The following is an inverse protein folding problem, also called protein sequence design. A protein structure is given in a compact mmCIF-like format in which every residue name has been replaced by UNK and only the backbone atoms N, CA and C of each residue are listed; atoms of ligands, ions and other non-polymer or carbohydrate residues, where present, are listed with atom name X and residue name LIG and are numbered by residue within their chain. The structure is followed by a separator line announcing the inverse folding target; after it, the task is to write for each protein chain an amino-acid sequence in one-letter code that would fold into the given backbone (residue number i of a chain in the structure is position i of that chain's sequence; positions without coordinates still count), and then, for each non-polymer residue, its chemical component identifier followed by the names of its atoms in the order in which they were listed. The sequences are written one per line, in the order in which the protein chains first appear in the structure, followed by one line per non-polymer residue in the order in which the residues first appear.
data_IF_096302420433
#
_entry.id   IF_096302420433
#
_cell.length_a   1.000
_cell.length_b   1.000
_cell.length_c   1.000
_cell.angle_alpha   90.00
_cell.angle_beta   90.00
_cell.angle_gamma   90.00
#
_symmetry.space_group_name_H-M   'P 1'
#
loop_
_entity.id
_entity.type
_entity.pdbx_description
1 polymer ?
#
# COMPACT_ATOMS: atom_id res chain seq x y z
N UNK A 1 24.66 -38.38 -1.13
CA UNK A 1 24.85 -37.49 -2.08
C UNK A 1 23.16 -36.37 -1.95
N UNK A 2 22.97 -36.03 -0.72
CA UNK A 2 21.93 -35.25 -0.54
C UNK A 2 21.41 -34.30 -1.72
N UNK A 3 20.13 -34.50 -2.21
CA UNK A 3 19.75 -33.49 -3.39
C UNK A 3 19.81 -31.71 -2.57
N UNK A 4 20.45 -30.97 -3.53
CA UNK A 4 20.43 -29.56 -3.40
C UNK A 4 18.72 -29.40 -3.66
N UNK A 5 17.88 -29.08 -1.89
CA UNK A 5 16.74 -28.47 -1.99
C UNK A 5 17.19 -26.65 -2.07
N UNK A 6 17.00 -25.89 -3.12
CA UNK A 6 17.63 -25.10 -3.72
C UNK A 6 15.80 -24.23 -3.01
N UNK A 7 16.26 -23.93 -1.25
CA UNK A 7 15.21 -23.20 -0.45
C UNK A 7 15.25 -21.74 -0.61
N UNK A 8 14.32 -21.48 -1.52
CA UNK A 8 13.06 -20.58 -1.40
C UNK A 8 13.33 -19.23 -1.65
N UNK A 9 12.46 -18.89 -2.23
CA UNK A 9 13.10 -17.25 -2.67
C UNK A 9 11.85 -16.72 -0.88
N UNK A 10 12.66 -15.59 -0.84
CA UNK A 10 12.36 -15.07 0.52
C UNK A 10 11.54 -13.83 -0.56
N UNK A 11 10.69 -13.25 0.53
CA UNK A 11 10.39 -11.55 0.56
C UNK A 11 10.86 -11.01 1.57
N UNK A 12 11.16 -10.07 1.48
CA UNK A 12 11.43 -8.90 2.60
C UNK A 12 10.42 -7.63 2.94
N UNK A 13 10.02 -7.22 4.19
CA UNK A 13 9.79 -5.86 3.97
C UNK A 13 11.07 -4.90 4.82
N UNK A 14 11.54 -4.95 4.00
CA UNK A 14 12.53 -4.16 5.17
C UNK A 14 11.84 -2.58 6.30
N UNK A 15 10.50 -1.98 5.89
CA UNK A 15 9.89 -1.42 6.82
C UNK A 15 9.57 -2.01 8.20
N UNK A 16 8.85 -3.48 8.14
CA UNK A 16 8.58 -3.98 9.27
C UNK A 16 9.79 -4.54 9.78
N UNK A 17 10.73 -5.17 8.96
CA UNK A 17 11.80 -6.04 9.20
C UNK A 17 11.09 -7.52 9.56
N UNK A 18 10.44 -7.57 8.56
CA UNK A 18 9.74 -9.29 8.19
C UNK A 18 10.18 -9.48 6.90
N UNK A 19 10.79 -11.07 7.22
CA UNK A 19 11.13 -11.93 6.19
C UNK A 19 10.30 -13.47 6.04
N UNK A 20 9.75 -13.62 5.16
CA UNK A 20 8.65 -15.22 4.41
C UNK A 20 9.64 -15.67 3.36
N UNK A 21 9.51 -16.70 3.55
CA UNK A 21 10.17 -17.91 2.59
C UNK A 21 8.95 -18.23 1.39
N UNK A 22 8.89 -18.09 0.09
CA UNK A 22 8.33 -18.70 -0.60
C UNK A 22 7.91 -20.36 -0.46
N UNK A 23 6.90 -20.77 0.41
CA UNK A 23 6.58 -21.86 0.03
C UNK A 23 5.19 -21.99 -0.11
N UNK A 24 5.56 -23.57 -0.66
CA UNK A 24 3.83 -23.86 -1.74
C UNK A 24 3.19 -25.08 -0.98
N UNK A 25 3.14 -24.68 0.71
CA UNK A 25 2.42 -25.35 1.58
C UNK A 25 1.00 -24.71 1.94
N UNK A 26 0.11 -25.10 2.04
CA UNK A 26 -1.15 -24.34 2.63
C UNK A 26 -1.35 -22.89 3.26
N UNK A 27 -0.35 -23.73 4.16
CA UNK A 27 -0.42 -22.46 5.52
C UNK A 27 1.17 -21.07 4.89
N UNK A 28 1.66 -21.54 4.25
CA UNK A 28 3.00 -20.84 3.38
C UNK A 28 1.93 -19.98 2.69
N UNK A 29 1.02 -20.47 1.70
CA UNK A 29 0.63 -19.75 1.26
C UNK A 29 -0.38 -18.73 1.64
N UNK A 30 -1.29 -19.09 2.48
CA UNK A 30 -2.02 -17.89 3.48
C UNK A 30 -1.14 -17.10 4.04
N UNK A 31 -0.31 -17.34 4.93
CA UNK A 31 0.92 -16.15 5.22
C UNK A 31 1.57 -15.52 3.92
N UNK A 32 1.79 -15.73 3.28
CA UNK A 32 2.07 -15.18 1.29
C UNK A 32 1.32 -14.17 1.29
N UNK A 33 -0.46 -14.74 1.12
CA UNK A 33 -1.07 -13.29 0.88
C UNK A 33 -1.56 -12.54 1.83
N UNK A 34 -1.42 -13.16 3.09
CA UNK A 34 -1.19 -12.61 4.22
C UNK A 34 -0.28 -11.10 4.20
N UNK A 35 0.79 -11.46 4.03
CA UNK A 35 2.13 -10.83 4.11
C UNK A 35 1.95 -9.60 3.03
N UNK A 36 1.53 -10.03 1.93
CA UNK A 36 1.28 -8.87 0.54
C UNK A 36 -0.06 -7.93 0.81
N UNK A 37 -0.29 -8.55 1.61
CA UNK A 37 -1.59 -7.57 1.97
C UNK A 37 -1.67 -6.62 3.04
N UNK A 38 -0.48 -7.04 4.20
CA UNK A 38 -0.38 -5.60 5.34
C UNK A 38 0.74 -5.40 4.53
N UNK A 39 1.38 -5.81 3.93
CA UNK A 39 3.11 -4.80 3.14
C UNK A 39 2.58 -3.85 1.99
N UNK A 40 0.82 -4.03 1.15
CA UNK A 40 0.85 -3.60 0.16
C UNK A 40 1.41 -2.06 0.27
N UNK A 41 1.72 -1.58 0.85
CA UNK A 41 2.55 -0.46 1.35
C UNK A 41 4.08 0.16 1.22
N UNK A 42 4.84 -1.02 1.63
CA UNK A 42 6.21 -1.28 1.79
C UNK A 42 6.42 -1.40 0.41
N UNK A 43 8.11 -0.88 0.28
CA UNK A 43 8.83 -1.76 -0.39
C UNK A 43 9.45 -3.05 0.28
N UNK A 44 8.54 -3.58 -0.89
CA UNK A 44 8.43 -5.47 -0.99
C UNK A 44 9.42 -5.83 -1.34
N UNK A 45 10.68 -6.41 -0.99
CA UNK A 45 11.61 -6.77 -2.07
C UNK A 45 11.69 -8.48 -2.10
N UNK A 46 11.69 -9.00 -3.60
CA UNK A 46 11.94 -10.71 -3.76
C UNK A 46 13.50 -10.76 -3.13
N UNK A 47 13.71 -11.35 -3.00
CA UNK A 47 15.44 -12.05 -2.22
C UNK A 47 15.80 -13.56 -3.48
N UNK A 48 16.76 -13.35 -3.55
CA UNK A 48 17.36 -14.87 -4.24
C UNK A 48 18.67 -14.85 -3.72
N UNK A 49 18.91 -15.96 -3.96
CA UNK A 49 20.26 -15.99 -3.30
C UNK A 49 21.34 -15.06 -3.58
N UNK A 50 21.68 -14.34 -4.26
CA UNK A 50 22.70 -13.42 -4.16
C UNK A 50 21.57 -11.67 -4.42
N UNK A 51 20.74 -11.58 -4.16
CA UNK A 51 20.32 -10.32 -3.95
C UNK A 51 21.16 -9.52 -2.98
N UNK A 52 21.39 -8.30 -3.01
CA UNK A 52 21.98 -7.37 -2.46
C UNK A 52 21.48 -6.69 -1.24
N UNK A 53 20.19 -7.03 -1.22
CA UNK A 53 19.25 -6.78 0.21
C UNK A 53 19.51 -8.16 1.08
N UNK A 54 19.96 -8.95 0.89
CA UNK A 54 20.00 -10.13 1.51
C UNK A 54 21.18 -10.29 2.38
N UNK A 55 22.49 -9.54 2.26
CA UNK A 55 23.09 -8.85 3.17
C UNK A 55 22.80 -7.78 3.96
N UNK A 56 21.93 -7.25 3.88
CA UNK A 56 21.01 -6.44 4.41
C UNK A 56 19.80 -7.16 5.39
N UNK A 57 19.76 -8.13 5.77
CA UNK A 57 19.03 -8.78 6.48
C UNK A 57 19.71 -9.73 7.61
N UNK A 58 19.48 -9.24 9.50
CA UNK A 58 20.16 -9.47 10.00
C UNK A 58 19.01 -9.46 10.79
N UNK A 59 19.92 -10.17 12.60
CA UNK A 59 19.35 -11.03 13.09
C UNK A 59 17.83 -9.95 13.97
N UNK A 60 17.70 -8.80 13.56
CA UNK A 60 16.64 -8.17 13.78
C UNK A 60 15.28 -8.24 13.40
N UNK A 61 15.76 -9.30 11.65
CA UNK A 61 14.16 -9.74 11.05
C UNK A 61 13.77 -10.84 11.87
N UNK A 62 12.58 -10.63 11.82
CA UNK A 62 11.12 -11.76 12.22
C UNK A 62 11.21 -12.84 11.14
N UNK A 63 11.76 -13.80 11.21
CA UNK A 63 11.71 -14.55 10.08
C UNK A 63 10.31 -15.86 10.08
N UNK A 64 9.05 -15.45 9.30
CA UNK A 64 8.27 -16.16 9.53
C UNK A 64 9.02 -17.64 8.92
N UNK A 65 7.71 -18.47 10.37
CA UNK A 65 8.11 -19.67 9.87
C UNK A 65 10.06 -20.44 9.79
N UNK A 66 10.48 -19.83 10.43
CA UNK A 66 12.15 -20.02 10.92
C UNK A 66 12.04 -20.86 12.32
N UNK A 67 13.05 -21.92 12.59
CA UNK A 67 12.53 -22.41 13.78
C UNK A 67 13.16 -21.74 15.08
N UNK A 68 13.68 -20.55 15.13
CA UNK A 68 13.70 -19.82 16.16
C UNK A 68 12.31 -19.94 16.85
N UNK A 69 12.00 -20.35 18.30
CA UNK A 69 11.16 -20.19 18.79
C UNK A 69 10.25 -18.48 19.18
N UNK A 70 10.86 -17.46 18.96
CA UNK A 70 10.53 -16.39 19.55
C UNK A 70 9.83 -15.84 18.16
N UNK A 71 9.66 -16.32 16.43
CA UNK A 71 9.68 -16.03 15.58
C UNK A 71 8.11 -16.45 15.45
N UNK A 72 6.87 -16.18 14.34
CA UNK A 72 5.90 -16.73 14.24
C UNK A 72 6.10 -17.79 13.53
N UNK A 73 5.60 -19.04 13.44
CA UNK A 73 5.07 -19.92 12.25
C UNK A 73 4.34 -19.67 11.36
N UNK A 74 4.28 -20.61 10.63
CA UNK A 74 3.16 -19.64 9.21
C UNK A 74 2.01 -19.81 9.74
N UNK A 75 1.54 -20.96 10.31
CA UNK A 75 -0.10 -20.90 11.31
C UNK A 75 -0.16 -20.05 11.92
N UNK A 76 0.80 -19.65 12.83
CA UNK A 76 0.58 -18.37 13.48
C UNK A 76 0.83 -16.96 13.40
N UNK A 77 1.55 -16.82 12.46
CA UNK A 77 1.18 -15.66 11.11
C UNK A 77 0.30 -15.58 10.40
N UNK A 78 -0.45 -16.49 9.94
CA UNK A 78 -1.31 -16.50 8.91
C UNK A 78 -2.66 -16.25 10.37
N UNK A 79 -2.99 -16.99 10.90
CA UNK A 79 -4.03 -16.99 11.89
C UNK A 79 -5.14 -17.14 10.93
N UNK A 80 -6.17 -16.67 11.67
CA UNK A 80 -7.49 -17.25 10.77
C UNK A 80 -7.62 -16.28 9.97
N UNK A 81 -6.90 -15.73 9.19
CA UNK A 81 -7.22 -15.04 8.31
C UNK A 81 -8.08 -15.38 6.41
N UNK A 82 -9.10 -14.57 6.89
CA UNK A 82 -10.49 -14.91 5.49
C UNK A 82 -9.97 -14.80 4.27
N UNK A 83 -8.71 -13.99 4.15
CA UNK A 83 -8.40 -13.19 2.66
C UNK A 83 -8.99 -12.47 2.58
N UNK A 84 -8.39 -11.46 1.39
CA UNK A 84 -9.31 -10.54 0.77
C UNK A 84 -9.30 -11.19 -0.64
N UNK A 85 -10.13 -11.26 -1.41
CA UNK A 85 -9.89 -12.10 -2.68
C UNK A 85 -9.62 -10.78 -3.93
N UNK A 86 -8.65 -10.27 -3.26
CA UNK A 86 -8.11 -9.26 -4.24
C UNK A 86 -7.03 -9.53 -5.54
N UNK A 87 -6.39 -10.64 -4.99
CA UNK A 87 -5.91 -11.34 -5.78
C UNK A 87 -6.26 -11.70 -7.18
N UNK A 88 -8.09 -11.46 -7.45
CA UNK A 88 -8.53 -11.64 -8.34
C UNK A 88 -9.18 -10.86 -9.16
N UNK A 89 -9.28 -9.72 -8.82
CA UNK A 89 -9.93 -8.30 -8.98
C UNK A 89 -8.77 -7.34 -9.83
N UNK A 90 -8.96 -6.72 -10.73
CA UNK A 90 -7.83 -5.67 -11.46
C UNK A 90 -8.15 -4.68 -10.34
N UNK A 91 -7.12 -3.63 -10.65
CA UNK A 91 -6.62 -3.18 -9.20
C UNK A 91 -6.42 -1.60 -10.31
N UNK A 92 -7.12 -1.04 -10.59
CA UNK A 92 -6.77 0.10 -11.79
C UNK A 92 -6.70 1.13 -11.50
N UNK A 93 -6.99 2.13 -10.46
CA UNK A 93 -7.71 3.12 -9.78
C UNK A 93 -5.61 3.08 -9.18
N UNK A 94 -5.41 1.98 -8.18
CA UNK A 94 -3.84 2.26 -7.81
C UNK A 94 -3.34 2.09 -8.18
N UNK A 95 -3.01 1.54 -9.88
CA UNK A 95 -2.53 1.16 -10.70
C UNK A 95 -1.91 2.38 -11.17
N UNK A 96 -3.04 3.06 -12.04
CA UNK A 96 -3.15 4.70 -12.55
C UNK A 96 -2.13 5.41 -11.52
N UNK A 97 -2.52 5.81 -10.56
CA UNK A 97 -2.00 6.73 -9.17
C UNK A 97 -0.39 5.97 -9.02
N UNK A 98 -0.25 4.57 -9.19
CA UNK A 98 1.07 4.60 -8.87
C UNK A 98 1.65 4.77 -10.38
N UNK A 99 1.35 4.46 -11.35
CA UNK A 99 1.86 5.12 -12.47
C UNK A 99 2.48 6.77 -12.87
N UNK A 100 1.45 7.65 -12.08
CA UNK A 100 1.65 9.03 -11.67
C UNK A 100 2.84 9.24 -10.71
N UNK A 101 2.47 8.86 -9.69
CA UNK A 101 3.80 8.57 -8.23
C UNK A 101 5.33 8.65 -8.86
N UNK A 102 5.35 7.55 -9.54
CA UNK A 102 6.54 6.89 -10.29
C UNK A 102 7.05 8.04 -11.02
N UNK A 103 6.29 8.50 -11.80
CA UNK A 103 7.06 9.74 -12.97
C UNK A 103 7.29 10.70 -12.16
N UNK A 104 6.57 11.21 -10.96
CA UNK A 104 7.04 12.37 -10.25
C UNK A 104 8.39 11.49 -8.91
N UNK A 105 8.64 10.81 -8.94
CA UNK A 105 9.98 10.19 -8.22
C UNK A 105 10.82 10.04 -9.29
N UNK A 106 10.82 10.01 -10.20
CA UNK A 106 11.81 10.11 -11.48
C UNK A 106 12.44 10.99 -11.91
N UNK A 107 11.34 12.04 -11.91
CA UNK A 107 11.41 13.59 -12.00
C UNK A 107 12.66 14.14 -10.85
N UNK A 108 11.72 14.05 -10.04
CA UNK A 108 12.49 14.52 -8.77
C UNK A 108 13.80 13.60 -8.51
N UNK A 109 14.27 12.65 -8.62
CA UNK A 109 15.62 12.19 -8.80
C UNK A 109 16.66 12.98 -9.77
N UNK A 110 16.16 12.93 -10.87
CA UNK A 110 16.30 13.74 -12.23
C UNK A 110 16.74 14.86 -12.01
N UNK A 111 16.08 16.01 -10.74
CA UNK A 111 16.33 16.96 -10.18
C UNK A 111 15.48 18.14 -11.40
N UNK A 112 14.48 17.10 -12.15
CA UNK A 112 13.63 18.07 -13.11
C UNK A 112 12.52 19.12 -12.28
N UNK A 113 11.96 18.55 -11.05
CA UNK A 113 10.89 18.86 -10.10
C UNK A 113 11.84 19.01 -8.58
N UNK A 114 11.47 20.09 -8.55
CA UNK A 114 11.88 20.67 -6.90
C UNK A 114 10.74 21.53 -6.32
N UNK A 115 10.22 20.66 -5.43
CA UNK A 115 9.03 21.27 -4.72
C UNK A 115 9.30 22.65 -4.25
N UNK A 116 8.51 23.70 -4.75
CA UNK A 116 8.32 25.06 -3.88
C UNK A 116 7.90 24.88 -2.21
N UNK A 117 8.06 25.96 -1.28
CA UNK A 117 7.12 26.13 -0.41
C UNK A 117 6.05 26.15 -0.08
N UNK A 118 5.07 26.64 -1.39
CA UNK A 118 3.87 26.18 -1.32
C UNK A 118 3.24 24.77 -1.26
N UNK A 119 4.57 24.18 -2.21
CA UNK A 119 3.88 22.65 -2.22
C UNK A 119 4.01 22.05 -1.15
N UNK A 120 5.20 22.11 -0.53
CA UNK A 120 5.69 21.40 1.23
C UNK A 120 4.01 21.92 1.77
N UNK A 121 3.68 23.13 2.02
CA UNK A 121 2.47 23.53 2.74
C UNK A 121 0.87 22.73 2.62
N UNK A 122 0.74 22.78 1.27
CA UNK A 122 -0.57 22.24 0.73
C UNK A 122 -0.09 20.63 1.00
N UNK A 123 0.97 20.07 0.67
CA UNK A 123 0.95 18.70 1.14
C UNK A 123 0.97 18.79 2.84
N UNK A 124 1.59 19.39 3.59
CA UNK A 124 1.45 19.00 4.97
C UNK A 124 -0.24 19.50 5.10
N UNK A 125 -1.31 20.06 4.42
CA UNK A 125 -2.19 20.15 4.95
C UNK A 125 -3.35 18.85 4.24
N UNK A 126 -3.05 18.38 3.11
CA UNK A 126 -3.63 16.93 3.06
C UNK A 126 -3.06 15.98 3.31
N UNK A 127 -1.94 15.61 4.22
CA UNK A 127 -1.55 14.46 4.87
C UNK A 127 -2.49 13.78 5.55
N UNK A 128 -2.83 14.50 6.98
CA UNK A 128 -3.83 13.78 7.82
C UNK A 128 -4.85 13.22 6.99
N UNK A 129 -5.43 13.58 5.75
CA UNK A 129 -6.33 12.57 4.81
C UNK A 129 -6.30 11.45 4.26
N UNK A 130 -4.71 11.51 3.55
CA UNK A 130 -4.46 10.01 2.85
C UNK A 130 -3.89 9.01 3.94
N UNK A 131 -4.03 9.46 5.13
CA UNK A 131 -3.53 7.67 6.17
C UNK A 131 -4.94 6.81 6.05
N UNK A 132 -4.74 6.10 4.50
CA UNK A 132 -5.59 4.68 4.61
C UNK A 132 -5.04 3.88 4.95
N UNK A 133 -4.80 2.83 6.32
CA UNK A 133 -3.59 1.88 6.05
C UNK A 133 -4.91 1.00 7.53
N UNK A 134 -6.18 0.62 6.96
CA UNK A 134 -6.56 -0.05 7.82
C UNK A 134 -6.20 -1.35 8.23
N UNK A 135 -6.25 -2.15 9.55
CA UNK A 135 -5.70 -3.67 9.75
C UNK A 135 -5.83 -4.09 8.32
N UNK A 136 -4.85 -5.37 8.08
CA UNK A 136 -5.52 -6.21 6.75
C UNK A 136 -6.94 -7.64 7.35
N UNK A 137 -6.85 -7.90 8.03
CA UNK A 137 -8.02 -8.69 8.77
C UNK A 137 -8.89 -8.17 9.00
N UNK A 138 -8.62 -6.76 9.39
CA UNK A 138 -10.24 -5.82 10.04
C UNK A 138 -11.27 -6.45 9.43
N UNK A 139 -12.15 -6.60 10.18
CA UNK A 139 -14.21 -7.19 9.95
C UNK A 139 -14.56 -6.02 9.63
N UNK A 140 -15.45 -5.44 8.87
CA UNK A 140 -16.07 -4.76 8.34
C UNK A 140 -18.15 -5.05 8.73
N UNK A 141 -18.67 -4.05 9.04
CA UNK A 141 -20.04 -4.12 8.33
C UNK A 141 -20.73 -3.35 7.80
N UNK A 142 -21.77 -3.06 7.23
CA UNK A 142 -22.43 -1.75 6.53
C UNK A 142 -21.56 -0.29 7.33
N UNK A 143 -21.94 -0.30 8.33
CA UNK A 143 -21.26 1.00 9.13
C UNK A 143 -20.12 1.72 9.05
N UNK A 144 -18.96 0.41 9.20
CA UNK A 144 -17.70 0.50 9.02
C UNK A 144 -17.70 1.03 7.46
N UNK A 145 -17.71 0.04 6.37
CA UNK A 145 -17.96 0.73 5.31
C UNK A 145 -18.24 2.00 5.08
N UNK A 146 -19.39 2.44 5.50
CA UNK A 146 -19.95 3.96 4.80
C UNK A 146 -19.46 5.23 5.47
N UNK A 147 -18.42 4.54 6.66
CA UNK A 147 -17.71 5.44 7.54
C UNK A 147 -16.17 5.53 6.49
N UNK A 148 -15.51 4.44 6.11
CA UNK A 148 -14.35 4.38 5.17
C UNK A 148 -15.15 5.39 3.75
N UNK A 149 -16.00 5.03 3.45
CA UNK A 149 -16.23 5.48 2.16
C UNK A 149 -16.79 7.09 2.18
N UNK A 150 -17.00 8.02 3.64
CA UNK A 150 -17.11 9.23 3.88
C UNK A 150 -15.51 9.60 4.20
N UNK A 151 -14.70 8.70 4.64
CA UNK A 151 -13.37 9.41 5.23
C UNK A 151 -12.56 9.67 3.56
N UNK A 152 -12.94 8.62 2.68
CA UNK A 152 -12.47 8.55 0.77
C UNK A 152 -12.98 9.60 0.31
N UNK A 153 -14.32 10.30 0.65
CA UNK A 153 -14.84 11.53 0.16
C UNK A 153 -14.17 12.59 0.72
N UNK A 154 -13.85 12.77 1.66
CA UNK A 154 -13.33 13.68 2.92
C UNK A 154 -11.74 14.14 2.46
N UNK A 155 -11.00 13.22 1.56
CA UNK A 155 -9.69 12.87 1.23
C UNK A 155 -10.31 13.68 -0.44
N UNK A 156 -10.50 12.92 -0.84
CA UNK A 156 -11.06 13.85 -2.45
C UNK A 156 -11.58 15.12 -2.70
N UNK A 157 -11.77 15.57 -1.27
CA UNK A 157 -12.51 17.22 -1.54
C UNK A 157 -11.21 17.48 -1.02
N UNK A 158 -10.54 17.07 -0.26
CA UNK A 158 -9.26 18.12 0.26
C UNK A 158 -8.26 18.13 -0.90
N UNK A 159 -7.92 17.16 -1.40
CA UNK A 159 -7.26 17.22 -2.71
C UNK A 159 -7.37 17.91 -3.69
N UNK A 160 -8.94 18.00 -4.17
CA UNK A 160 -9.69 18.84 -5.09
C UNK A 160 -8.94 20.76 -4.69
N UNK A 161 -9.42 21.22 -3.43
CA UNK A 161 -9.43 21.88 -2.95
C UNK A 161 -7.71 22.33 -2.58
N UNK A 162 -6.78 21.86 -2.37
CA UNK A 162 -5.21 21.84 -2.64
C UNK A 162 -5.52 22.50 -4.15
N UNK A 163 -5.82 21.78 -5.52
CA UNK A 163 -5.63 22.17 -6.95
C UNK A 163 -6.21 23.34 -6.52
N UNK A 164 -6.80 24.03 -5.74
CA UNK A 164 -7.29 25.68 -6.25
C UNK A 164 -6.02 26.51 -5.59
N UNK A 165 -5.25 26.11 -5.26
CA UNK A 165 -3.79 26.83 -4.19
C UNK A 165 -3.15 27.53 -5.10
N UNK A 166 -2.40 28.30 -4.77
CA UNK A 166 -1.15 28.77 -5.96
C UNK A 166 -0.08 28.22 -5.51
N UNK A 167 -0.16 26.71 -6.12
CA UNK A 167 1.19 25.69 -6.12
C UNK A 167 2.06 26.23 -7.59
N UNK A 168 2.86 25.60 -7.19
CA UNK A 168 3.77 25.28 -8.10
C UNK A 168 3.96 24.68 -9.31
N UNK A 169 3.68 24.56 -10.36
CA UNK A 169 3.75 24.17 -11.72
C UNK A 169 3.67 22.60 -11.61
N UNK A 170 4.66 21.79 -11.28
CA UNK A 170 4.93 20.27 -10.85
C UNK A 170 4.26 19.76 -10.31
N UNK A 171 3.92 20.43 -9.11
CA UNK A 171 2.93 20.03 -7.87
C UNK A 171 1.68 20.11 -8.53
N UNK A 172 1.16 20.82 -8.80
CA UNK A 172 -0.23 21.37 -9.49
C UNK A 172 -0.83 20.59 -10.29
N UNK A 173 0.15 20.28 -11.21
CA UNK A 173 -0.02 18.79 -12.25
C UNK A 173 0.18 17.94 -11.81
N UNK A 174 0.80 17.41 -10.30
CA UNK A 174 0.93 16.24 -10.15
C UNK A 174 -0.38 15.85 -9.37
N UNK A 175 -0.87 17.25 -8.61
CA UNK A 175 -2.07 16.96 -8.01
C UNK A 175 -3.59 16.83 -9.04
N UNK A 176 -3.17 17.07 -10.02
CA UNK A 176 -4.43 17.02 -11.32
C UNK A 176 -4.70 16.37 -12.03
N UNK A 177 -3.93 15.28 -12.15
CA UNK A 177 -3.41 14.17 -12.73
C UNK A 177 -3.54 13.02 -11.54
N UNK A 178 -3.65 12.77 -10.17
CA UNK A 178 -4.02 12.19 -9.55
C UNK A 178 -5.65 12.08 -9.32
N UNK A 179 -6.08 13.64 -9.29
CA UNK A 179 -7.36 13.74 -9.37
C UNK A 179 -8.29 12.95 -10.64
N UNK A 180 -7.19 13.28 -11.44
CA UNK A 180 -8.27 12.79 -12.99
C UNK A 180 -8.18 10.54 -13.11
N UNK A 181 -7.11 10.50 -11.95
CA UNK A 181 -7.18 9.30 -12.23
C UNK A 181 -7.89 8.21 -10.93
N UNK A 182 -8.50 9.53 -10.00
CA UNK A 182 -9.17 8.86 -8.83
C UNK A 182 -10.51 8.78 -8.97
N UNK A 183 -11.38 7.63 -8.41
CA UNK A 183 -12.80 7.93 -8.60
C UNK A 183 -13.92 8.86 -8.47
N UNK A 184 -14.68 9.01 -8.71
CA UNK A 184 -15.57 9.96 -8.31
C UNK A 184 -16.48 9.38 -7.41
N UNK A 185 -17.80 10.22 -7.26
CA UNK A 185 -18.66 9.82 -6.18
C UNK A 185 -19.74 8.80 -7.10
N UNK A 186 -19.89 8.55 -8.15
CA UNK A 186 -20.21 8.39 -8.97
C UNK A 186 -19.83 6.64 -9.11
N UNK A 187 -18.49 6.74 -9.26
CA UNK A 187 -17.74 5.22 -8.95
C UNK A 187 -17.82 4.51 -7.46
N UNK A 188 -18.23 4.54 -6.77
CA UNK A 188 -18.31 4.63 -5.47
C UNK A 188 -19.80 4.22 -4.90
N UNK A 189 -20.95 4.15 -5.67
CA UNK A 189 -21.99 4.17 -4.74
C UNK A 189 -22.32 3.20 -3.54
N UNK A 190 -22.84 4.00 -2.82
CA UNK A 190 -22.62 3.22 -0.90
C UNK A 190 -23.58 2.13 -1.06
N UNK A 191 -24.77 1.58 -1.95
CA UNK A 191 -25.34 0.52 -1.64
C UNK A 191 -24.75 -0.78 -2.17
N UNK A 192 -23.93 -0.60 -3.46
CA UNK A 192 -23.10 -1.07 -4.36
C UNK A 192 -21.72 -1.90 -3.18
N UNK A 193 -21.10 -0.32 -2.82
CA UNK A 193 -19.89 -0.57 -2.27
C UNK A 193 -20.20 -1.73 -0.82
N UNK A 194 -21.33 -1.52 -0.38
CA UNK A 194 -21.91 -2.30 1.13
C UNK A 194 -22.50 -4.03 0.48
N UNK A 195 -23.14 -4.29 -0.61
CA UNK A 195 -23.04 -5.49 -1.41
C UNK A 195 -22.10 -6.02 -1.69
N UNK A 196 -21.10 -5.47 -2.16
CA UNK A 196 -20.01 -6.56 -2.55
C UNK A 196 -18.97 -6.68 -1.33
N UNK A 197 -19.45 -6.06 -0.32
CA UNK A 197 -18.52 -6.08 0.75
C UNK A 197 -18.63 -7.38 1.45
N UNK A 198 -17.78 -8.12 1.21
CA UNK A 198 -17.74 -9.49 2.57
C UNK A 198 -17.17 -9.16 3.89
N UNK A 199 -16.20 -9.90 4.27
CA UNK A 199 -16.11 -9.72 5.91
C UNK A 199 -14.78 -8.12 5.81
N UNK A 200 -14.27 -7.77 4.71
CA UNK A 200 -13.02 -7.07 4.24
C UNK A 200 -13.20 -5.90 3.49
N UNK A 201 -14.55 -5.02 3.61
CA UNK A 201 -14.71 -4.38 2.55
C UNK A 201 -14.63 -4.75 1.16
N UNK A 202 -15.58 -3.84 0.20
CA UNK A 202 -15.24 -3.81 -1.23
C UNK A 202 -14.02 -3.84 -2.16
N UNK A 203 -13.74 -3.96 -2.75
CA UNK A 203 -12.28 -4.46 -3.51
C UNK A 203 -12.56 -3.30 -4.28
N UNK A 204 -13.47 -2.27 -4.99
CA UNK A 204 -13.17 -0.98 -5.39
C UNK A 204 -12.88 0.22 -3.76
N UNK A 205 -13.36 0.11 -2.92
CA UNK A 205 -13.16 1.22 -1.44
C UNK A 205 -11.63 0.78 -1.37
N UNK A 206 -11.24 -0.14 -1.06
CA UNK A 206 -10.13 -0.93 -0.98
C UNK A 206 -9.06 -0.05 -1.85
N UNK A 207 -9.64 -0.72 -3.27
CA UNK A 207 -8.22 0.03 -4.20
C UNK A 207 -8.33 1.46 -4.37
N UNK A 208 -9.16 2.17 -3.63
CA UNK A 208 -9.34 3.21 -3.68
C UNK A 208 -8.03 4.34 -2.87
N UNK A 209 -8.88 3.67 -1.69
CA UNK A 209 -8.19 3.94 -0.16
C UNK A 209 -6.77 3.47 -0.81
N UNK A 210 -6.17 2.73 -1.29
CA UNK A 210 -4.68 2.11 -1.53
C UNK A 210 -4.18 2.89 -2.64
N UNK A 211 -5.18 3.92 -3.30
CA UNK A 211 -4.48 4.85 -4.08
C UNK A 211 -4.25 6.05 -3.50
N UNK A 212 -5.06 6.37 -2.56
CA UNK A 212 -4.62 7.84 -1.71
C UNK A 212 -3.92 7.58 -0.61
N UNK A 213 -3.81 6.01 -0.15
CA UNK A 213 -2.09 5.94 0.25
C UNK A 213 -0.74 5.75 -0.38
N UNK A 214 -1.31 5.77 -1.66
CA UNK A 214 0.19 5.93 -2.39
C UNK A 214 0.81 7.54 -2.88
N UNK A 215 -0.34 8.64 -2.90
CA UNK A 215 -0.65 9.36 -2.78
C UNK A 215 0.41 10.27 -1.19
N UNK A 216 0.29 9.81 -0.24
CA UNK A 216 0.49 9.87 1.20
C UNK A 216 2.05 9.80 0.47
N UNK A 217 2.35 8.67 0.74
CA UNK A 217 3.76 8.19 0.28
C UNK A 217 4.62 8.98 -0.31
N UNK A 218 4.29 9.75 -1.27
CA UNK A 218 5.35 10.53 -2.35
C UNK A 218 5.24 11.58 -1.40
N UNK A 219 4.03 12.40 -1.21
CA UNK A 219 4.64 13.61 -0.27
C UNK A 219 4.93 13.42 0.83
N UNK A 220 5.26 12.83 2.14
CA UNK A 220 5.72 12.19 3.07
C UNK A 220 7.04 12.41 2.83
N UNK A 221 7.58 11.37 2.04
CA UNK A 221 8.84 11.01 1.51
C UNK A 221 9.32 12.07 1.00
N UNK A 222 8.97 12.97 0.25
CA UNK A 222 9.85 13.91 -1.17
C UNK A 222 9.34 15.33 -1.31
N UNK A 223 8.38 15.87 -0.33
CA UNK A 223 7.84 17.14 -0.73
C UNK A 223 7.90 17.50 0.56
N UNK A 224 7.03 17.08 1.71
CA UNK A 224 7.20 17.22 3.31
C UNK A 224 8.12 17.34 4.65
N UNK A 225 9.39 16.98 3.87
CA UNK A 225 10.22 16.64 4.98
C UNK A 225 11.72 17.22 4.09
N UNK A 226 11.32 18.87 3.51
CA UNK A 226 12.17 19.40 3.12
C UNK A 226 12.25 21.16 3.55
#
# INVERSE_FOLDING_TARGET
MEENVAELVDVACHTCRIVLPLLDSPDGREAWWKFLDEHAYHQVELLWEHSASQERIDIDYIEVGSDIRSDPSFAEYAGEWSGRSLALRPRPIARAVAEIVRRAFDAMDAHEWQAAPADAAAAERIMPYLDFAPPPGELVDDAVVLARLAAVEAALEQLRRATTEPLGDHFGTFLSDVLRALPTAADLPPDELCAESGPLASPRLWDTERALRLIQHLVTSRISLR
#
